data_IF_268437487849
#
_entry.id   IF_268437487849
#
_cell.length_a   1.000
_cell.length_b   1.000
_cell.length_c   1.000
_cell.angle_alpha   90.00
_cell.angle_beta   90.00
_cell.angle_gamma   90.00
#
_symmetry.space_group_name_H-M   'P 1'
#
loop_
_entity.id
_entity.type
_entity.pdbx_description
1 polymer ?
#
# COMPACT_ATOMS: atom_id res chain seq x y z
N UNK A 1 -5.38 38.78 -38.33
CA UNK A 1 -4.01 39.12 -37.33
C UNK A 1 -3.12 37.83 -37.67
N UNK A 2 -2.26 37.19 -37.21
CA UNK A 2 -1.61 36.12 -36.71
C UNK A 2 -1.25 36.24 -35.36
N UNK A 3 -1.36 35.93 -34.56
CA UNK A 3 -1.29 35.68 -33.25
C UNK A 3 0.36 35.72 -32.53
N UNK A 4 0.42 35.95 -32.13
CA UNK A 4 2.05 35.80 -30.84
C UNK A 4 2.36 34.77 -31.49
N UNK A 5 1.59 33.44 -31.05
CA UNK A 5 1.81 32.65 -31.15
C UNK A 5 1.91 31.23 -32.70
N UNK A 6 0.91 32.32 -33.35
CA UNK A 6 1.15 31.45 -34.91
C UNK A 6 2.31 32.01 -35.39
N UNK A 7 3.28 33.23 -34.72
CA UNK A 7 4.14 33.85 -35.35
C UNK A 7 5.69 32.58 -35.46
N UNK A 8 5.78 31.77 -34.65
CA UNK A 8 6.96 30.81 -33.91
C UNK A 8 6.25 29.36 -34.38
N UNK A 9 5.30 29.22 -33.75
CA UNK A 9 4.26 27.67 -33.96
C UNK A 9 3.83 27.30 -34.81
N UNK A 10 3.87 26.44 -36.32
CA UNK A 10 2.95 25.92 -37.36
C UNK A 10 2.52 24.74 -36.32
N UNK A 11 0.60 24.91 -36.26
CA UNK A 11 0.11 24.14 -35.92
C UNK A 11 0.04 22.73 -36.68
N UNK A 12 0.64 21.52 -37.13
CA UNK A 12 0.58 20.55 -37.80
C UNK A 12 -0.69 19.42 -37.82
N UNK A 13 -0.92 19.71 -36.64
CA UNK A 13 -2.39 18.52 -36.26
C UNK A 13 -3.06 19.06 -34.91
N UNK A 14 -4.39 18.79 -35.28
CA UNK A 14 -4.94 19.18 -33.84
C UNK A 14 -5.21 18.07 -33.23
N UNK A 15 -4.61 17.55 -32.23
CA UNK A 15 -4.57 16.35 -31.45
C UNK A 15 -5.64 16.49 -29.77
N UNK A 16 -6.12 15.81 -29.58
CA UNK A 16 -7.03 15.40 -28.29
C UNK A 16 -5.79 15.22 -27.72
N UNK A 17 -5.10 15.62 -26.88
CA UNK A 17 -4.09 14.48 -25.76
C UNK A 17 -4.70 13.68 -24.85
N UNK A 18 -5.00 12.37 -25.28
CA UNK A 18 -5.48 11.38 -24.21
C UNK A 18 -4.16 11.13 -23.58
N UNK A 19 -4.19 11.18 -22.05
CA UNK A 19 -2.95 10.81 -21.35
C UNK A 19 -2.84 9.46 -20.66
N UNK A 20 -1.35 8.62 -21.36
CA UNK A 20 -0.96 7.52 -21.48
C UNK A 20 -0.40 6.47 -20.35
N UNK A 21 -0.05 7.47 -19.38
CA UNK A 21 0.05 6.91 -17.85
C UNK A 21 -0.63 7.72 -16.91
N UNK A 22 -1.34 7.84 -16.84
CA UNK A 22 -2.30 9.19 -15.72
C UNK A 22 -2.39 8.75 -14.18
N UNK A 23 -1.92 9.00 -13.23
CA UNK A 23 -2.44 8.73 -11.92
C UNK A 23 -2.76 10.01 -11.55
N UNK A 24 -4.01 9.48 -10.56
CA UNK A 24 -4.78 10.16 -9.39
C UNK A 24 -4.53 9.74 -8.47
N UNK A 25 -4.72 10.85 -7.73
CA UNK A 25 -4.70 10.62 -6.03
C UNK A 25 -5.88 11.46 -5.87
N UNK A 26 -6.51 10.94 -5.18
CA UNK A 26 -7.81 11.19 -3.96
C UNK A 26 -7.67 11.33 -2.73
N UNK A 27 -7.54 12.82 -2.37
CA UNK A 27 -7.49 13.47 -0.75
C UNK A 27 -6.29 14.20 -0.93
N UNK A 28 -6.06 15.19 -0.35
CA UNK A 28 -4.61 16.14 -0.49
C UNK A 28 -4.22 16.61 0.64
N UNK A 29 -4.61 16.00 1.63
CA UNK A 29 -4.07 15.90 2.82
C UNK A 29 -2.44 15.18 2.64
N UNK A 30 -1.67 15.59 4.45
CA UNK A 30 -0.02 15.30 4.42
C UNK A 30 -0.20 14.31 3.70
N UNK A 31 -0.46 12.74 3.82
CA UNK A 31 -0.42 11.65 2.92
C UNK A 31 -0.23 11.73 1.57
N UNK A 32 -1.96 12.28 0.82
CA UNK A 32 -1.84 12.54 -0.11
C UNK A 32 -1.17 13.09 -1.14
N UNK A 33 -0.56 14.68 -0.44
CA UNK A 33 0.52 15.37 -1.15
C UNK A 33 1.90 14.60 -1.15
N UNK A 34 2.61 13.67 0.10
CA UNK A 34 3.76 13.19 0.03
C UNK A 34 3.66 12.15 -1.02
N UNK A 35 2.66 11.03 -1.45
CA UNK A 35 2.61 10.80 -2.75
C UNK A 35 2.56 11.60 -3.85
N UNK A 36 1.88 12.31 -4.28
CA UNK A 36 2.02 13.79 -5.17
C UNK A 36 3.82 13.92 -5.62
N UNK A 37 4.15 14.54 -4.53
CA UNK A 37 6.08 14.83 -4.23
C UNK A 37 6.91 13.07 -4.72
N UNK A 38 6.54 12.34 -4.06
CA UNK A 38 7.16 11.44 -4.19
C UNK A 38 7.30 10.35 -5.93
N UNK A 39 6.10 11.09 -6.93
CA UNK A 39 5.52 10.22 -7.74
C UNK A 39 6.21 11.30 -8.31
N UNK A 40 6.19 12.57 -8.58
CA UNK A 40 6.47 13.53 -9.60
C UNK A 40 7.94 13.92 -9.35
N UNK A 41 8.47 13.44 -8.62
CA UNK A 41 10.09 13.50 -8.18
C UNK A 41 10.56 12.13 -8.66
N UNK A 42 9.87 10.88 -8.74
CA UNK A 42 10.99 9.91 -9.59
C UNK A 42 11.69 10.08 -11.16
N UNK A 43 11.37 10.89 -11.55
CA UNK A 43 11.89 10.74 -13.13
C UNK A 43 13.20 11.97 -12.69
N UNK A 44 12.96 12.67 -11.76
CA UNK A 44 14.24 13.74 -11.57
C UNK A 44 15.90 13.70 -11.07
N UNK A 45 15.94 12.22 -11.45
CA UNK A 45 17.49 11.75 -11.53
C UNK A 45 18.17 11.86 -12.78
N UNK A 46 17.17 12.94 -13.44
CA UNK A 46 18.11 13.39 -15.09
C UNK A 46 17.99 14.56 -15.52
N UNK A 47 16.99 15.31 -14.55
CA UNK A 47 16.72 17.08 -15.14
C UNK A 47 16.06 18.00 -13.71
N UNK A 48 16.73 19.00 -14.29
CA UNK A 48 16.13 20.01 -12.59
C UNK A 48 14.04 19.93 -12.87
N UNK A 49 13.98 19.83 -13.54
CA UNK A 49 12.41 20.19 -14.06
C UNK A 49 11.70 18.85 -13.66
N UNK A 50 10.71 19.14 -13.53
CA UNK A 50 9.62 18.16 -13.31
C UNK A 50 9.03 17.41 -14.89
N UNK A 51 9.25 16.38 -14.80
CA UNK A 51 9.09 15.73 -16.75
C UNK A 51 7.38 15.63 -16.17
N UNK A 52 6.85 15.98 -15.33
CA UNK A 52 4.79 15.46 -15.80
C UNK A 52 4.61 17.47 -16.66
N UNK A 53 4.09 16.97 -17.67
CA UNK A 53 3.80 18.55 -17.90
C UNK A 53 2.51 18.85 -18.16
N UNK A 54 1.86 18.23 -17.31
CA UNK A 54 0.74 18.53 -17.47
C UNK A 54 0.16 17.86 -15.48
N UNK A 55 -0.62 19.00 -14.55
CA UNK A 55 -1.03 18.55 -13.69
C UNK A 55 -2.44 19.66 -13.44
N UNK A 56 -3.28 18.51 -12.72
CA UNK A 56 -4.74 18.88 -13.03
C UNK A 56 -5.47 18.68 -11.41
N UNK A 57 -6.26 19.65 -10.96
CA UNK A 57 -7.13 19.35 -10.15
C UNK A 57 -8.37 19.95 -9.98
N UNK A 58 -9.43 19.04 -9.17
CA UNK A 58 -10.42 19.57 -9.38
C UNK A 58 -11.44 18.61 -8.02
N UNK A 59 -12.75 19.11 -7.87
CA UNK A 59 -13.64 18.88 -7.14
C UNK A 59 -14.58 17.50 -8.04
N UNK A 60 -15.20 17.65 -8.88
CA UNK A 60 -14.98 16.87 -10.29
C UNK A 60 -14.66 15.43 -10.33
N UNK A 61 -15.12 14.39 -10.64
CA UNK A 61 -14.27 13.47 -10.58
C UNK A 61 -13.93 13.09 -12.26
N UNK A 62 -14.50 14.30 -13.39
CA UNK A 62 -13.84 14.15 -14.84
C UNK A 62 -12.38 14.40 -14.74
N UNK A 63 -11.81 15.42 -14.09
CA UNK A 63 -10.24 15.45 -14.07
C UNK A 63 -9.63 14.19 -13.46
N UNK A 64 -10.21 12.97 -13.33
CA UNK A 64 -9.51 11.66 -13.10
C UNK A 64 -10.05 10.93 -14.16
N UNK A 65 -10.33 11.47 -14.98
CA UNK A 65 -10.73 10.45 -16.36
C UNK A 65 -9.70 9.79 -17.09
N UNK A 66 -9.67 8.42 -17.64
CA UNK A 66 -8.55 8.04 -18.16
C UNK A 66 -7.23 7.69 -17.48
N UNK A 67 -6.86 7.56 -16.26
CA UNK A 67 -6.48 7.23 -14.97
C UNK A 67 -5.55 5.69 -15.69
N UNK A 68 -4.53 5.18 -15.33
CA UNK A 68 -4.08 3.86 -15.28
C UNK A 68 -3.98 3.28 -13.55
N UNK A 69 -3.59 4.66 -12.72
CA UNK A 69 -3.54 4.04 -11.24
C UNK A 69 -4.53 5.49 -10.31
N UNK A 70 -5.24 4.60 -9.44
CA UNK A 70 -5.66 5.30 -8.60
C UNK A 70 -5.15 5.88 -7.06
N UNK A 71 -4.61 6.61 -6.69
CA UNK A 71 -4.54 6.27 -5.33
C UNK A 71 -5.63 7.22 -4.04
N UNK A 72 -6.14 6.08 -3.30
CA UNK A 72 -7.12 6.68 -2.24
C UNK A 72 -6.47 7.19 -0.86
N UNK A 73 -5.96 7.91 -0.50
CA UNK A 73 -5.41 8.72 0.56
C UNK A 73 -6.71 9.24 1.52
N UNK A 74 -8.00 9.40 1.03
CA UNK A 74 -9.19 10.23 1.94
C UNK A 74 -9.65 9.24 2.94
N UNK A 75 -9.96 9.88 4.02
CA UNK A 75 -10.56 9.32 4.89
C UNK A 75 -10.78 10.22 6.29
N UNK A 76 -11.69 9.72 7.48
CA UNK A 76 -11.62 10.46 8.60
C UNK A 76 -10.85 9.65 9.62
N UNK A 77 -10.11 10.18 10.30
CA UNK A 77 -9.70 10.02 11.93
C UNK A 77 -10.18 9.60 12.90
N UNK A 78 -9.63 8.59 13.56
CA UNK A 78 -10.24 8.23 14.46
C UNK A 78 -10.48 9.39 15.45
N UNK A 79 -11.71 9.53 16.48
CA UNK A 79 -11.94 10.52 17.42
C UNK A 79 -11.46 9.46 18.56
N UNK A 80 -10.95 10.83 19.86
CA UNK A 80 -10.87 9.84 21.34
C UNK A 80 -12.24 9.27 21.56
N UNK A 81 -12.20 7.80 22.11
CA UNK A 81 -13.02 7.13 22.33
C UNK A 81 -14.19 6.66 21.01
N UNK A 82 -13.84 7.12 19.87
CA UNK A 82 -14.45 6.35 19.13
C UNK A 82 -14.13 4.49 18.91
N UNK A 83 -15.13 3.91 18.06
CA UNK A 83 -14.85 2.78 18.12
C UNK A 83 -14.47 2.35 16.83
N UNK A 84 -13.69 1.27 16.48
CA UNK A 84 -12.53 1.07 14.97
C UNK A 84 -13.85 0.80 14.06
N UNK A 85 -15.08 0.40 14.68
CA UNK A 85 -16.43 -0.18 13.74
C UNK A 85 -16.92 1.09 13.32
N UNK A 86 -17.11 1.88 14.16
CA UNK A 86 -17.67 3.39 13.48
C UNK A 86 -16.95 4.23 12.83
N UNK A 87 -15.46 4.24 12.96
CA UNK A 87 -14.55 4.59 11.93
C UNK A 87 -14.63 3.96 10.32
N UNK A 88 -14.77 2.76 10.86
CA UNK A 88 -14.81 1.53 9.33
C UNK A 88 -16.18 2.48 8.55
N UNK A 89 -17.64 2.23 9.03
CA UNK A 89 -18.71 2.96 8.19
C UNK A 89 -18.82 4.38 8.19
N UNK A 90 -17.73 5.19 9.12
CA UNK A 90 -17.59 6.51 8.47
C UNK A 90 -17.13 6.64 6.93
N UNK A 91 -15.62 5.39 7.11
CA UNK A 91 -14.65 5.27 5.79
C UNK A 91 -15.45 5.01 4.67
N UNK A 92 -16.34 3.92 5.12
CA UNK A 92 -16.95 3.26 4.24
C UNK A 92 -18.08 3.88 3.29
N UNK A 93 -19.11 4.93 4.23
CA UNK A 93 -19.91 5.92 3.59
C UNK A 93 -18.85 6.77 2.66
N UNK A 94 -18.16 7.12 2.98
CA UNK A 94 -17.20 7.82 1.83
C UNK A 94 -16.68 7.32 0.90
N UNK A 95 -16.31 5.96 0.95
CA UNK A 95 -15.51 5.35 -0.12
C UNK A 95 -16.87 5.10 -0.90
N UNK A 96 -18.31 4.12 -0.70
CA UNK A 96 -19.68 4.03 -1.47
C UNK A 96 -19.80 5.48 -2.44
N UNK A 97 -19.17 6.70 -2.00
CA UNK A 97 -19.68 7.72 -2.63
C UNK A 97 -18.11 7.91 -4.05
N UNK A 98 -17.09 7.89 -3.44
CA UNK A 98 -16.12 8.25 -3.75
C UNK A 98 -15.57 7.38 -5.23
N UNK A 99 -16.12 5.95 -4.76
CA UNK A 99 -15.19 4.75 -6.01
C UNK A 99 -16.09 4.69 -6.86
N UNK A 100 -17.55 4.54 -6.47
CA UNK A 100 -18.45 4.74 -8.40
C UNK A 100 -18.22 5.77 -9.09
N UNK A 101 -17.89 7.09 -8.66
CA UNK A 101 -17.33 8.32 -9.39
C UNK A 101 -16.09 7.90 -10.15
N UNK A 102 -15.25 7.07 -9.57
CA UNK A 102 -13.81 7.13 -10.07
C UNK A 102 -14.05 6.54 -11.31
N UNK A 103 -14.74 5.11 -10.94
CA UNK A 103 -15.08 3.72 -11.79
C UNK A 103 -15.60 4.53 -12.95
N UNK A 104 -16.52 5.25 -12.82
CA UNK A 104 -17.58 6.30 -14.38
C UNK A 104 -16.41 6.75 -15.29
N UNK A 105 -15.63 7.12 -14.84
CA UNK A 105 -14.31 8.08 -15.81
C UNK A 105 -13.38 7.44 -16.41
N UNK A 106 -12.65 6.07 -15.29
CA UNK A 106 -11.93 5.03 -15.39
C UNK A 106 -12.20 3.70 -15.29
N UNK A 107 -12.43 3.02 -16.37
CA UNK A 107 -12.96 1.71 -15.96
C UNK A 107 -11.88 0.60 -16.21
N UNK A 108 -10.38 0.94 -16.40
CA UNK A 108 -9.74 0.43 -16.95
C UNK A 108 -8.50 0.56 -15.93
N UNK A 109 -8.51 0.79 -14.85
CA UNK A 109 -7.57 1.38 -13.63
C UNK A 109 -6.91 0.68 -12.44
N UNK A 110 -5.78 0.82 -11.82
CA UNK A 110 -5.47 0.01 -10.89
C UNK A 110 -6.01 0.56 -9.44
N UNK A 111 -6.29 0.54 -8.34
CA UNK A 111 -6.83 0.53 -7.12
C UNK A 111 -5.71 0.50 -6.14
N UNK A 112 -5.21 1.73 -5.41
CA UNK A 112 -4.24 1.44 -4.49
C UNK A 112 -4.92 2.28 -3.48
N UNK A 113 -5.31 1.45 -2.12
CA UNK A 113 -5.70 1.92 -1.07
C UNK A 113 -4.80 2.46 0.14
N UNK A 114 -4.54 3.19 0.31
CA UNK A 114 -3.75 3.94 1.95
C UNK A 114 -4.77 4.28 2.72
N UNK A 115 -5.61 4.59 2.89
CA UNK A 115 -6.67 5.13 3.87
C UNK A 115 -6.39 4.21 5.18
N UNK A 116 -6.92 4.31 6.06
CA UNK A 116 -7.25 3.47 7.21
C UNK A 116 -8.69 3.37 8.27
N UNK A 117 -8.46 2.10 8.07
CA UNK A 117 -7.90 0.78 8.32
C UNK A 117 -8.15 0.58 7.24
N UNK A 118 -6.59 0.15 6.75
CA UNK A 118 -6.04 -0.47 5.03
C UNK A 118 -6.64 -1.24 4.74
N UNK A 119 -6.44 -2.63 5.57
CA UNK A 119 -7.06 -3.38 4.78
C UNK A 119 -8.45 -3.97 4.91
N UNK A 120 -9.29 -3.63 5.69
CA UNK A 120 -10.60 -3.33 5.86
C UNK A 120 -11.30 -2.27 4.38
N UNK A 121 -10.81 -1.44 4.67
CA UNK A 121 -11.08 -0.37 3.12
C UNK A 121 -10.74 -1.01 2.11
N UNK A 122 -9.49 -1.76 1.95
CA UNK A 122 -8.98 -2.37 0.34
C UNK A 122 -10.61 -3.41 0.25
N UNK A 123 -10.62 -4.20 1.47
CA UNK A 123 -11.72 -4.96 1.05
C UNK A 123 -13.55 -4.35 0.92
N UNK A 124 -13.73 -2.80 1.29
CA UNK A 124 -14.90 -2.78 1.00
C UNK A 124 -14.37 -1.66 -0.36
N UNK A 125 -13.19 -1.21 -0.85
CA UNK A 125 -13.31 -0.90 -2.45
C UNK A 125 -13.52 -1.93 -3.24
N UNK A 126 -12.85 -3.25 -2.96
CA UNK A 126 -12.92 -4.26 -3.70
C UNK A 126 -14.42 -4.98 -4.16
N UNK A 127 -15.40 -4.81 -3.26
CA UNK A 127 -16.68 -4.88 -2.93
C UNK A 127 -17.53 -3.59 -3.77
N UNK A 128 -17.24 -2.42 -3.73
CA UNK A 128 -17.78 -1.61 -4.05
C UNK A 128 -17.50 -0.99 -5.73
N UNK A 129 -16.75 -1.62 -5.65
CA UNK A 129 -15.88 -1.37 -7.45
C UNK A 129 -16.07 -1.96 -8.21
N UNK A 130 -16.61 -3.71 -7.72
CA UNK A 130 -17.25 -4.36 -8.94
C UNK A 130 -15.73 -4.89 -9.00
N UNK A 131 -14.48 -4.78 -9.25
CA UNK A 131 -13.38 -4.87 -10.14
C UNK A 131 -12.71 -6.64 -9.56
N UNK A 132 -12.03 -7.22 -10.55
CA UNK A 132 -11.26 -7.82 -10.03
C UNK A 132 -10.36 -8.13 -8.74
N UNK A 133 -9.81 -8.95 -8.42
CA UNK A 133 -9.18 -8.55 -6.85
C UNK A 133 -8.05 -8.33 -7.14
N UNK A 134 -6.95 -8.23 -8.23
CA UNK A 134 -5.69 -8.16 -8.95
C UNK A 134 -6.00 -6.70 -8.93
N UNK A 135 -6.93 -5.93 -9.34
CA UNK A 135 -6.64 -5.02 -9.56
C UNK A 135 -7.17 -4.10 -8.28
N UNK A 136 -7.49 -4.29 -7.12
CA UNK A 136 -7.78 -3.89 -5.45
C UNK A 136 -6.37 -3.61 -5.01
N UNK A 137 -5.53 -3.01 -4.71
CA UNK A 137 -4.47 -3.62 -4.26
C UNK A 137 -4.78 -2.33 -3.22
N UNK A 138 -4.66 -2.96 -1.68
CA UNK A 138 -3.55 -2.04 -0.35
C UNK A 138 -2.29 -1.88 -0.22
N UNK A 139 -1.96 -1.08 0.56
CA UNK A 139 -0.30 -0.64 0.54
C UNK A 139 0.56 -1.47 1.68
N UNK A 140 -0.33 -2.02 2.50
CA UNK A 140 -0.38 -3.11 3.25
C UNK A 140 0.68 -2.87 4.04
N UNK A 141 1.29 -4.07 4.65
CA UNK A 141 2.58 -3.85 5.43
C UNK A 141 4.28 -3.41 4.31
N UNK A 142 3.87 -2.52 3.37
CA UNK A 142 5.06 -2.31 2.38
C UNK A 142 6.18 -1.58 3.40
N UNK A 143 5.47 -0.82 4.16
CA UNK A 143 5.87 0.72 5.03
C UNK A 143 6.53 -0.25 6.05
N UNK A 144 5.60 -1.46 6.78
CA UNK A 144 6.41 -1.64 8.44
C UNK A 144 7.61 -2.68 7.99
N UNK A 145 7.54 -3.39 6.94
CA UNK A 145 8.65 -4.11 6.18
C UNK A 145 9.92 -3.39 5.93
N UNK A 146 9.37 -2.19 5.59
CA UNK A 146 10.95 -1.30 5.27
C UNK A 146 11.27 -0.31 6.51
N UNK A 147 10.30 -0.30 7.61
CA UNK A 147 10.85 0.10 8.65
C UNK A 147 11.24 -1.21 9.45
N UNK A 148 10.94 -2.10 9.43
CA UNK A 148 11.32 -3.17 9.95
C UNK A 148 13.00 -3.86 9.52
N UNK A 149 13.16 -3.44 7.57
CA UNK A 149 14.63 -3.53 7.11
C UNK A 149 15.64 -2.42 7.85
N UNK A 150 14.63 -1.15 8.16
CA UNK A 150 15.80 -0.17 8.48
C UNK A 150 16.08 -0.36 9.75
N UNK A 151 15.32 -0.61 10.87
CA UNK A 151 15.57 -0.74 12.27
C UNK A 151 16.59 -2.10 12.61
N UNK A 152 16.80 -3.50 11.71
CA UNK A 152 17.59 -4.21 11.79
C UNK A 152 18.91 -4.01 10.66
N UNK A 153 18.95 -2.97 9.77
CA UNK A 153 20.07 -2.24 9.42
C UNK A 153 20.80 -1.61 10.48
N UNK A 154 19.88 -0.59 11.15
CA UNK A 154 20.86 0.45 12.63
C UNK A 154 21.43 -0.69 13.33
N UNK A 155 20.64 -1.96 13.49
CA UNK A 155 21.27 -2.82 14.46
C UNK A 155 22.57 -3.57 14.06
N UNK A 156 22.58 -3.63 12.96
CA UNK A 156 23.69 -4.66 11.91
C UNK A 156 24.74 -4.00 11.30
N UNK A 157 24.16 -2.13 11.38
CA UNK A 157 25.16 -1.48 10.50
C UNK A 157 25.72 -1.73 9.23
N UNK A 158 24.21 -2.58 8.78
CA UNK A 158 24.22 -3.09 7.11
C UNK A 158 23.38 -1.46 6.63
N UNK A 159 23.67 -1.58 5.44
CA UNK A 159 22.15 -1.06 4.46
C UNK A 159 21.16 -1.58 4.46
N UNK A 160 19.69 -1.22 4.85
CA UNK A 160 18.75 -1.64 4.98
C UNK A 160 18.06 -2.72 3.40
N UNK A 161 18.69 -1.80 2.25
CA UNK A 161 18.98 -3.07 0.98
C UNK A 161 19.22 -3.78 1.03
N UNK A 162 20.24 -4.36 1.94
CA UNK A 162 20.76 -5.55 2.06
C UNK A 162 20.47 -6.55 3.13
N UNK A 163 19.30 -5.91 4.03
CA UNK A 163 19.03 -6.65 5.52
C UNK A 163 17.11 -7.30 4.96
N UNK A 164 16.92 -8.15 5.00
CA UNK A 164 15.88 -8.72 4.71
C UNK A 164 14.92 -9.58 5.69
N UNK A 165 13.89 -9.04 5.62
CA UNK A 165 12.71 -9.28 6.62
C UNK A 165 11.66 -8.47 6.00
N UNK A 166 10.16 -9.85 6.43
CA UNK A 166 9.10 -9.09 6.25
C UNK A 166 8.16 -8.97 7.30
N UNK A 167 7.66 -8.12 7.06
CA UNK A 167 6.28 -7.74 8.02
C UNK A 167 4.97 -8.00 7.30
N UNK A 168 4.48 -8.87 7.81
CA UNK A 168 3.08 -9.88 6.90
C UNK A 168 1.63 -9.39 7.90
N UNK A 169 0.54 -10.13 7.16
CA UNK A 169 -0.76 -9.67 8.36
C UNK A 169 -1.24 -8.21 8.30
N UNK A 170 -2.00 -7.64 8.94
CA UNK A 170 -2.61 -6.27 9.07
C UNK A 170 -1.19 -5.44 9.15
N UNK A 171 -1.71 -4.14 8.91
CA UNK A 171 -1.15 -2.78 8.65
C UNK A 171 -1.65 -2.58 9.93
N UNK A 172 -0.70 -2.35 10.88
CA UNK A 172 -0.99 -2.66 12.58
C UNK A 172 -0.50 -3.07 13.44
N UNK A 173 -1.24 -3.32 15.07
CA UNK A 173 -0.87 -4.03 16.12
C UNK A 173 -0.75 -5.39 16.43
N UNK A 174 -1.16 -5.77 14.94
CA UNK A 174 -1.43 -7.23 14.96
C UNK A 174 -0.53 -8.15 13.91
N UNK A 175 0.39 -7.11 13.16
CA UNK A 175 1.28 -7.51 12.27
C UNK A 175 2.16 -8.49 12.77
N UNK A 176 2.84 -9.48 11.69
CA UNK A 176 2.93 -10.30 12.21
C UNK A 176 4.78 -10.38 11.37
N UNK A 177 5.93 -10.38 12.42
CA UNK A 177 6.92 -10.84 11.80
C UNK A 177 7.66 -11.90 11.43
N UNK A 178 8.20 -12.00 10.26
CA UNK A 178 8.67 -13.63 9.78
C UNK A 178 9.90 -13.32 9.76
N UNK A 179 10.43 -13.67 11.36
CA UNK A 179 11.31 -14.45 11.84
C UNK A 179 12.57 -15.21 11.21
N UNK A 180 11.40 -16.17 10.51
CA UNK A 180 12.01 -17.50 10.14
C UNK A 180 12.75 -17.05 8.77
N UNK A 181 12.30 -16.16 8.15
CA UNK A 181 12.71 -15.47 6.91
C UNK A 181 13.81 -14.02 7.12
N UNK A 182 14.00 -13.94 8.15
CA UNK A 182 15.07 -12.86 8.43
C UNK A 182 16.61 -12.84 7.90
N UNK A 183 16.73 -12.58 7.36
CA UNK A 183 18.45 -12.90 6.61
C UNK A 183 19.36 -11.70 6.27
N UNK A 184 20.62 -11.72 6.27
CA UNK A 184 21.49 -10.65 5.28
C UNK A 184 22.43 -11.96 4.48
N UNK A 185 22.18 -11.76 3.03
CA UNK A 185 23.04 -12.18 2.31
C UNK A 185 22.64 -13.56 2.07
N UNK A 186 21.40 -13.83 2.30
CA UNK A 186 21.26 -15.31 2.44
C UNK A 186 21.55 -16.29 3.85
N UNK A 187 22.40 -15.48 4.71
CA UNK A 187 22.31 -16.22 6.23
C UNK A 187 21.71 -15.90 7.29
N UNK A 188 20.47 -17.34 7.14
CA UNK A 188 19.42 -17.25 8.07
C UNK A 188 20.07 -16.28 9.83
N UNK A 189 19.44 -15.57 10.11
CA UNK A 189 19.53 -14.91 11.70
C UNK A 189 19.37 -15.94 12.75
N UNK A 190 17.52 -16.29 12.52
CA UNK A 190 17.09 -17.49 13.29
C UNK A 190 17.96 -18.46 13.25
N UNK A 191 18.59 -18.84 12.21
CA UNK A 191 19.23 -20.22 12.43
C UNK A 191 21.27 -20.01 13.20
N UNK A 192 20.98 -18.63 13.48
CA UNK A 192 22.23 -18.21 13.82
C UNK A 192 22.21 -18.09 15.47
N UNK A 193 20.80 -17.17 15.36
CA UNK A 193 19.90 -16.95 17.11
C UNK A 193 18.83 -17.89 17.15
N UNK A 194 18.38 -18.85 17.48
CA UNK A 194 17.48 -19.58 17.87
C UNK A 194 16.43 -18.74 18.44
N UNK A 195 16.96 -18.07 19.63
CA UNK A 195 15.88 -17.16 20.24
C UNK A 195 15.61 -16.04 19.85
N UNK A 196 15.74 -15.76 18.05
CA UNK A 196 15.38 -14.64 17.87
C UNK A 196 13.79 -14.22 17.75
N UNK A 197 13.34 -13.21 18.32
CA UNK A 197 12.09 -13.15 18.33
C UNK A 197 10.97 -13.32 18.82
N UNK A 198 12.09 -14.16 20.02
CA UNK A 198 11.07 -15.26 21.45
C UNK A 198 11.47 -14.30 22.79
N UNK A 199 10.54 -14.48 23.58
CA UNK A 199 10.85 -13.69 25.00
C UNK A 199 12.13 -14.18 25.87
N UNK A 200 12.32 -15.14 25.08
CA UNK A 200 13.65 -15.82 25.47
C UNK A 200 14.72 -14.61 25.47
N UNK A 201 14.66 -13.86 23.98
CA UNK A 201 15.79 -13.42 23.28
C UNK A 201 16.75 -12.07 24.15
N UNK A 202 17.69 -12.58 24.37
CA UNK A 202 18.52 -11.52 25.21
C UNK A 202 18.97 -10.59 24.54
N UNK A 203 19.19 -9.98 23.13
CA UNK A 203 18.99 -9.21 22.59
C UNK A 203 18.05 -8.11 22.01
N UNK A 204 16.43 -8.79 22.52
CA UNK A 204 15.49 -8.37 22.61
C UNK A 204 14.96 -8.14 20.71
N UNK A 205 15.38 -8.83 20.00
CA UNK A 205 14.68 -8.48 18.76
C UNK A 205 13.06 -8.33 18.47
N UNK A 206 12.81 -8.62 19.52
CA UNK A 206 11.29 -8.58 19.35
C UNK A 206 10.85 -7.13 19.36
N UNK A 207 11.68 -6.44 19.83
CA UNK A 207 11.52 -4.46 20.22
C UNK A 207 11.65 -4.35 19.05
N UNK A 208 12.59 -5.04 17.96
CA UNK A 208 12.38 -4.03 16.71
C UNK A 208 11.23 -4.46 16.21
N UNK A 209 10.25 -5.26 16.15
CA UNK A 209 8.82 -5.35 15.58
C UNK A 209 7.85 -4.45 16.53
N UNK A 210 8.33 -4.38 17.98
CA UNK A 210 7.21 -3.58 18.18
C UNK A 210 8.05 -1.89 18.09
N UNK A 211 8.67 -1.76 18.05
CA UNK A 211 9.02 -0.20 17.51
C UNK A 211 8.63 -0.04 16.18
N UNK A 212 8.06 -0.88 15.38
CA UNK A 212 7.77 -1.08 13.78
C UNK A 212 6.28 -0.63 14.18
N UNK A 213 6.10 -1.36 14.80
CA UNK A 213 4.48 -0.85 15.39
C UNK A 213 4.46 0.48 15.76
N UNK A 214 4.75 1.03 16.68
CA UNK A 214 4.48 1.81 17.55
C UNK A 214 5.57 2.97 16.73
N UNK A 215 5.81 3.04 16.01
CA UNK A 215 6.13 3.82 14.64
C UNK A 215 5.40 4.35 14.01
N UNK A 216 4.38 4.21 13.83
CA UNK A 216 3.39 5.02 13.34
C UNK A 216 2.99 6.39 13.97
N UNK A 217 3.35 6.31 15.49
CA UNK A 217 3.43 8.06 15.75
C UNK A 217 4.52 8.82 15.27
N UNK A 218 5.95 8.40 14.91
CA UNK A 218 7.01 8.79 14.79
C UNK A 218 7.80 9.22 13.18
N UNK A 219 7.41 8.17 12.49
CA UNK A 219 8.06 8.77 11.42
C UNK A 219 7.56 9.07 10.02
N UNK A 220 7.21 9.57 9.50
CA UNK A 220 6.89 10.19 8.40
C UNK A 220 7.74 10.10 7.21
N UNK A 221 8.89 10.07 7.30
CA UNK A 221 10.22 10.59 6.44
C UNK A 221 10.86 9.79 5.46
N UNK A 222 10.07 8.32 5.51
CA UNK A 222 10.87 6.89 4.86
C UNK A 222 10.13 6.48 4.02
N UNK A 223 9.37 7.16 2.71
CA UNK A 223 8.78 6.59 1.74
C UNK A 223 9.44 6.63 1.14
N UNK A 224 10.14 5.13 0.61
CA UNK A 224 10.73 4.55 -0.47
C UNK A 224 9.39 4.44 -1.92
N UNK A 225 10.09 4.07 -3.11
CA UNK A 225 9.18 4.30 -4.43
C UNK A 225 8.85 2.64 -4.60
N UNK A 226 7.98 2.71 -5.65
CA UNK A 226 8.03 1.23 -6.36
C UNK A 226 7.88 1.42 -7.86
N UNK A 227 8.53 1.12 -8.80
CA UNK A 227 7.63 1.25 -10.23
C UNK A 227 6.61 0.02 -10.70
N UNK A 228 5.45 0.23 -11.22
CA UNK A 228 4.63 -1.31 -10.99
C UNK A 228 4.48 -2.00 -12.02
N UNK A 229 5.69 -1.83 -12.81
CA UNK A 229 5.88 -3.05 -14.46
C UNK A 229 7.14 -3.71 -14.10
N UNK A 230 7.63 -3.73 -12.70
CA UNK A 230 8.73 -4.15 -12.45
C UNK A 230 8.66 -5.88 -12.31
N UNK A 231 7.47 -6.29 -11.93
CA UNK A 231 7.66 -7.50 -11.04
C UNK A 231 7.91 -7.90 -9.88
N UNK A 232 7.93 -6.80 -9.24
CA UNK A 232 8.65 -7.31 -7.90
C UNK A 232 8.03 -7.42 -6.83
N UNK A 233 8.55 -8.08 -5.71
CA UNK A 233 7.46 -8.62 -4.75
C UNK A 233 7.28 -7.31 -3.34
N UNK A 234 6.17 -7.22 -2.81
CA UNK A 234 5.96 -6.33 -2.11
C UNK A 234 4.69 -6.87 -1.04
N UNK A 235 5.06 -6.84 0.32
CA UNK A 235 4.03 -7.28 1.51
C UNK A 235 2.67 -5.96 1.41
N UNK A 236 1.68 -6.21 0.70
CA UNK A 236 0.87 -5.30 0.07
C UNK A 236 -0.51 -6.31 1.07
N UNK A 237 -1.52 -5.79 0.81
CA UNK A 237 -2.75 -6.45 1.01
C UNK A 237 -3.50 -6.67 -0.27
N UNK A 238 -4.41 -8.08 -0.18
CA UNK A 238 -4.83 -8.97 -1.09
C UNK A 238 -5.55 -9.63 -0.14
N UNK A 239 -6.85 -10.09 -1.05
CA UNK A 239 -7.48 -11.56 -0.48
C UNK A 239 -6.47 -12.60 -0.49
N UNK A 240 -6.21 -13.21 0.71
CA UNK A 240 -5.35 -14.29 1.63
C UNK A 240 -7.02 -15.94 1.66
N UNK A 241 -8.00 -15.25 0.98
CA UNK A 241 -8.73 -17.00 1.03
C UNK A 241 -8.19 -18.12 0.25
N UNK A 242 -7.89 -18.80 0.88
CA UNK A 242 -7.15 -20.30 0.36
C UNK A 242 -6.04 -20.51 1.12
N UNK A 243 -5.23 -19.39 1.34
CA UNK A 243 -3.94 -19.49 1.92
C UNK A 243 -3.91 -19.75 3.27
N UNK A 244 -2.94 -20.23 4.33
CA UNK A 244 -2.79 -20.95 5.73
C UNK A 244 -4.08 -21.10 6.18
N UNK A 245 -4.92 -22.04 5.76
CA UNK A 245 -6.61 -22.34 5.78
C UNK A 245 -7.61 -21.23 6.24
N UNK A 246 -7.22 -20.78 5.79
CA UNK A 246 -8.08 -19.10 5.52
C UNK A 246 -9.19 -19.08 4.80
N UNK A 247 -10.66 -19.42 5.10
CA UNK A 247 -11.59 -19.57 4.04
C UNK A 247 -12.34 -18.24 3.96
N UNK A 248 -12.32 -17.30 4.66
CA UNK A 248 -12.97 -16.20 4.65
C UNK A 248 -12.60 -14.99 3.21
N UNK A 249 -13.16 -14.41 3.02
CA UNK A 249 -12.85 -13.02 1.78
C UNK A 249 -12.05 -11.72 2.85
N UNK A 250 -10.93 -12.42 3.24
CA UNK A 250 -10.39 -11.65 4.18
C UNK A 250 -9.46 -10.52 3.64
N UNK A 251 -9.03 -9.77 3.40
CA UNK A 251 -7.76 -8.69 2.78
C UNK A 251 -6.69 -8.73 4.08
N UNK A 252 -5.40 -9.05 3.50
CA UNK A 252 -4.38 -8.80 4.92
C UNK A 252 -3.07 -8.79 3.61
N UNK A 253 -1.95 -8.25 4.34
CA UNK A 253 -0.48 -8.43 3.59
C UNK A 253 0.02 -9.53 3.74
N UNK A 254 0.20 -10.06 1.99
CA UNK A 254 1.56 -11.29 1.79
C UNK A 254 2.46 -10.73 0.92
N UNK A 255 3.23 -11.64 0.71
CA UNK A 255 4.11 -11.11 -0.57
C UNK A 255 3.11 -11.29 -1.49
N UNK A 256 3.56 -10.32 -2.97
CA UNK A 256 2.24 -10.10 -4.17
C UNK A 256 3.73 -9.73 -5.07
N UNK A 257 3.93 -10.36 -6.27
CA UNK A 257 4.00 -9.92 -7.48
C UNK A 257 3.02 -9.37 -8.40
N UNK A 258 3.76 -7.75 -8.31
CA UNK A 258 2.94 -6.79 -8.61
C UNK A 258 3.38 -6.12 -10.08
N UNK A 259 2.69 -5.56 -10.89
CA UNK A 259 2.63 -5.83 -12.41
C UNK A 259 2.16 -4.94 -12.85
N UNK A 260 1.83 -4.62 -14.48
CA UNK A 260 0.90 -3.59 -15.04
C UNK A 260 -0.64 -3.50 -14.49
N UNK A 261 -1.16 -5.28 -14.22
CA UNK A 261 -2.27 -5.43 -14.48
C UNK A 261 -2.89 -5.50 -12.62
N UNK A 262 -1.98 -4.72 -11.99
CA UNK A 262 -1.90 -4.91 -10.17
C UNK A 262 -1.32 -6.29 -10.01
N UNK A 263 -2.12 -6.71 -8.97
CA UNK A 263 -1.20 -8.61 -8.25
C UNK A 263 -1.45 -9.10 -9.20
N UNK A 264 -0.11 -9.90 -9.60
CA UNK A 264 -0.24 -10.85 -10.91
C UNK A 264 -0.22 -12.33 -10.03
N UNK A 265 0.52 -12.23 -8.83
CA UNK A 265 1.04 -13.52 -8.27
C UNK A 265 1.24 -13.16 -6.99
N UNK A 266 0.77 -14.32 -5.97
CA UNK A 266 1.03 -14.32 -4.31
C UNK A 266 1.90 -15.92 -4.36
N UNK A 267 3.24 -14.88 -3.31
CA UNK A 267 4.48 -15.92 -2.55
C UNK A 267 3.94 -16.64 -1.80
N UNK A 268 3.58 -17.81 -1.45
CA UNK A 268 3.49 -19.10 -0.51
C UNK A 268 4.61 -19.02 0.50
N UNK A 269 4.67 -18.04 1.64
CA UNK A 269 5.89 -18.27 2.40
C UNK A 269 5.52 -18.96 3.31
N UNK A 270 6.61 -20.16 3.58
CA UNK A 270 6.84 -21.16 4.50
C UNK A 270 6.98 -20.54 6.02
N UNK A 271 5.56 -20.43 6.62
CA UNK A 271 5.34 -20.08 7.94
C UNK A 271 5.61 -20.82 9.25
N UNK A 272 6.18 -20.80 10.41
CA UNK A 272 6.20 -21.58 11.24
C UNK A 272 4.85 -21.14 11.93
N UNK A 273 4.46 -22.37 12.74
CA UNK A 273 3.24 -22.73 13.46
C UNK A 273 2.98 -21.16 14.15
N UNK A 274 3.91 -21.28 15.15
CA UNK A 274 3.66 -19.53 15.62
C UNK A 274 3.18 -18.53 14.42
N UNK A 275 4.04 -18.00 13.48
CA UNK A 275 4.05 -17.12 12.50
C UNK A 275 2.26 -17.42 11.83
N UNK A 276 2.17 -18.33 11.14
CA UNK A 276 1.05 -19.14 11.08
C UNK A 276 -0.29 -18.71 11.78
N UNK A 277 -0.54 -19.12 13.11
CA UNK A 277 -1.07 -18.77 13.78
C UNK A 277 -1.46 -17.40 14.49
N UNK A 278 -0.49 -17.02 14.66
CA UNK A 278 -0.78 -14.73 14.71
C UNK A 278 -1.26 -14.44 13.11
N UNK A 279 -0.98 -15.00 12.47
CA UNK A 279 -1.42 -14.45 10.75
C UNK A 279 -2.93 -14.77 10.77
N UNK A 280 -3.32 -16.26 11.32
CA UNK A 280 -4.58 -16.50 11.61
C UNK A 280 -5.42 -15.90 12.27
N UNK A 281 -5.27 -15.43 13.97
CA UNK A 281 -5.57 -14.29 14.48
C UNK A 281 -5.67 -12.91 13.99
N UNK A 282 -4.94 -12.42 13.27
CA UNK A 282 -4.98 -11.45 12.51
C UNK A 282 -6.18 -11.30 11.64
N UNK A 283 -6.47 -12.18 11.09
CA UNK A 283 -7.51 -12.68 10.10
C UNK A 283 -8.80 -13.24 10.67
N UNK A 284 -8.90 -13.62 11.62
CA UNK A 284 -10.09 -13.74 12.56
C UNK A 284 -10.58 -12.11 12.73
N UNK A 285 -10.04 -11.71 13.70
CA UNK A 285 -9.72 -10.39 14.11
C UNK A 285 -10.68 -9.40 12.74
N UNK A 286 -9.88 -9.46 12.15
CA UNK A 286 -10.27 -8.72 10.59
C UNK A 286 -11.80 -9.18 10.20
N UNK A 287 -11.95 -10.96 9.93
CA UNK A 287 -13.16 -10.80 9.09
C UNK A 287 -14.50 -10.62 10.60
N UNK A 288 -13.83 -10.75 11.73
CA UNK A 288 -14.83 -10.44 13.09
C UNK A 288 -15.90 -8.91 12.35
N UNK A 289 -14.83 -7.98 11.99
CA UNK A 289 -15.42 -6.94 11.30
C UNK A 289 -16.02 -6.68 10.54
N UNK A 290 -15.36 -6.90 9.33
CA UNK A 290 -15.70 -7.14 7.60
C UNK A 290 -17.14 -7.96 7.71
N UNK A 291 -17.62 -8.95 8.51
CA UNK A 291 -19.06 -9.63 8.38
C UNK A 291 -19.78 -8.80 9.26
N UNK A 292 -19.61 -7.99 9.78
CA UNK A 292 -20.71 -6.81 10.42
C UNK A 292 -20.84 -5.40 9.06
N UNK A 293 -20.13 -4.98 8.30
CA UNK A 293 -20.16 -4.16 7.48
C UNK A 293 -21.36 -4.01 6.79
N UNK A 294 -22.17 -2.97 6.47
CA UNK A 294 -23.62 -2.62 5.83
C UNK A 294 -23.12 -2.07 4.67
N UNK A 295 -23.22 -2.75 3.75
CA UNK A 295 -22.93 -2.17 2.55
C UNK A 295 -24.12 -1.54 1.99
#
# INVERSE_FOLDING_TARGET
MATLKDQPIQNLLKEDHIPQNKITVVGVGAVGMAHVMSILMKDLLISLFLRTPKIVFGKDYNVTANSKLVIITVGAHQQEGESRLNLVQCNMNIFKFIIPNIVKYSPNFKLLVVSNPMDILTYVTWKISGFPKNCVIGSGCKLDSARFRYRMGERLGVHPLSCHGWVLGDHGDSSVPVWSGVNVDSVSLKNLHPDLGTDADKEQWKEVHKQVVDSDCEVIKLKGYTSWNLRWVHPISTMIKGFYGIKDDVFLSVPCILGQNGISDVVKVTLTPEEEAHLKKSANTFWGIQKELQF
#
